data_IF_539352973607
#
_entry.id   IF_539352973607
#
_cell.length_a   1.000
_cell.length_b   1.000
_cell.length_c   1.000
_cell.angle_alpha   90.00
_cell.angle_beta   90.00
_cell.angle_gamma   90.00
#
_symmetry.space_group_name_H-M   'P 1'
#
loop_
_entity.id
_entity.type
_entity.pdbx_description
1 polymer ?
#
# COMPACT_ATOMS: atom_id res chain seq x y z
N UNK A 1 -15.29 18.84 21.91
CA UNK A 1 -16.75 18.23 20.94
C UNK A 1 -16.09 17.91 19.30
N UNK A 2 -15.33 18.70 19.22
CA UNK A 2 -14.52 18.34 17.51
C UNK A 2 -14.12 16.87 17.74
N UNK A 3 -13.11 16.98 18.99
CA UNK A 3 -12.09 15.91 18.56
C UNK A 3 -13.17 14.68 19.24
N UNK A 4 -14.14 14.05 20.08
CA UNK A 4 -15.03 13.31 20.47
C UNK A 4 -16.06 12.71 19.04
N UNK A 5 -16.51 13.92 17.75
CA UNK A 5 -16.75 13.64 16.62
C UNK A 5 -15.71 12.86 16.10
N UNK A 6 -15.15 13.21 16.15
CA UNK A 6 -14.00 13.20 14.89
C UNK A 6 -13.85 11.33 15.19
N UNK A 7 -13.17 11.26 16.53
CA UNK A 7 -13.61 9.55 16.64
C UNK A 7 -14.83 8.98 16.77
N UNK A 8 -15.77 9.33 17.03
CA UNK A 8 -17.07 8.89 16.28
C UNK A 8 -17.26 8.74 14.72
N UNK A 9 -16.59 9.63 13.93
CA UNK A 9 -17.06 8.84 12.62
C UNK A 9 -15.72 8.34 11.96
N UNK A 10 -14.59 8.05 13.00
CA UNK A 10 -13.39 7.35 12.14
C UNK A 10 -14.51 5.70 12.99
N UNK A 11 -14.73 5.51 14.27
CA UNK A 11 -15.38 4.13 14.41
C UNK A 11 -16.87 3.86 13.72
N UNK A 12 -17.52 4.68 13.20
CA UNK A 12 -18.74 4.23 11.68
C UNK A 12 -17.72 3.65 11.13
N UNK A 13 -16.54 4.06 10.45
CA UNK A 13 -16.13 4.06 9.68
C UNK A 13 -15.11 2.90 9.45
N UNK A 14 -14.58 2.41 11.01
CA UNK A 14 -13.85 0.96 11.41
C UNK A 14 -15.77 0.15 11.54
N UNK A 15 -16.25 -0.07 11.49
CA UNK A 15 -17.39 -1.04 11.66
C UNK A 15 -17.79 -0.81 10.69
N UNK A 16 -18.06 -0.01 9.65
CA UNK A 16 -17.77 -0.13 8.39
C UNK A 16 -17.29 -1.26 7.05
N UNK A 17 -15.92 -0.85 7.81
CA UNK A 17 -15.31 -2.14 7.08
C UNK A 17 -15.29 -3.14 7.23
N UNK A 18 -15.52 -3.40 8.82
CA UNK A 18 -15.44 -5.01 8.88
C UNK A 18 -16.73 -5.75 8.61
N UNK A 19 -17.73 -4.94 8.23
CA UNK A 19 -19.24 -5.38 7.76
C UNK A 19 -18.89 -5.28 6.44
N UNK A 20 -18.07 -4.88 5.20
CA UNK A 20 -18.30 -4.60 4.25
C UNK A 20 -18.11 -5.79 3.42
N UNK A 21 -17.65 -7.06 3.44
CA UNK A 21 -17.35 -8.22 2.89
C UNK A 21 -18.69 -9.00 3.57
N UNK A 22 -19.09 -9.11 4.76
CA UNK A 22 -20.21 -9.89 4.91
C UNK A 22 -21.81 -9.48 5.14
N UNK A 23 -21.59 -8.09 5.19
CA UNK A 23 -22.77 -7.34 5.75
C UNK A 23 -22.64 -5.86 4.78
N UNK A 24 -22.52 -6.28 3.60
CA UNK A 24 -23.03 -4.57 2.72
C UNK A 24 -23.72 -3.88 3.09
N UNK A 25 -24.88 -4.29 3.12
CA UNK A 25 -25.82 -2.81 3.32
C UNK A 25 -25.28 -2.26 4.81
N UNK A 26 -25.08 -2.80 5.88
CA UNK A 26 -24.51 -1.82 7.47
C UNK A 26 -23.38 -1.24 6.91
N UNK A 27 -22.25 -1.91 6.27
CA UNK A 27 -21.29 -1.40 5.77
C UNK A 27 -21.68 0.19 5.47
N UNK A 28 -22.64 0.08 4.16
CA UNK A 28 -22.73 0.89 3.86
C UNK A 28 -23.56 2.60 4.24
N UNK A 29 -24.33 2.05 5.14
CA UNK A 29 -25.07 3.10 5.80
C UNK A 29 -24.05 3.54 7.74
N UNK A 30 -22.82 2.56 8.07
CA UNK A 30 -22.24 3.08 8.58
C UNK A 30 -21.22 3.69 7.90
N UNK A 31 -20.43 3.69 6.79
CA UNK A 31 -19.88 4.33 6.02
C UNK A 31 -20.41 5.94 5.79
N UNK A 32 -21.73 6.05 5.46
CA UNK A 32 -22.37 7.39 5.09
C UNK A 32 -22.36 7.93 6.46
N UNK A 33 -22.33 7.20 7.36
CA UNK A 33 -22.69 8.21 8.70
C UNK A 33 -21.33 8.90 9.07
N UNK A 34 -19.76 7.89 8.76
CA UNK A 34 -19.09 8.33 9.08
C UNK A 34 -18.22 9.68 8.22
N UNK A 35 -19.06 9.56 7.04
CA UNK A 35 -18.85 10.55 6.15
C UNK A 35 -19.51 11.75 6.37
N UNK A 36 -20.23 11.74 6.85
CA UNK A 36 -21.28 12.77 7.08
C UNK A 36 -20.80 13.62 8.77
N UNK A 37 -20.62 12.90 9.28
CA UNK A 37 -20.03 13.37 10.79
C UNK A 37 -18.85 13.56 10.49
N UNK A 38 -17.65 13.54 9.22
CA UNK A 38 -16.22 13.90 8.78
C UNK A 38 -16.79 15.43 8.40
N UNK A 39 -17.78 15.80 7.59
CA UNK A 39 -18.18 17.05 6.95
C UNK A 39 -18.41 17.87 8.13
N UNK A 40 -19.27 17.17 9.40
CA UNK A 40 -20.06 18.52 10.05
C UNK A 40 -19.06 18.82 10.99
N UNK A 41 -17.98 17.64 11.32
CA UNK A 41 -16.56 18.05 12.21
C UNK A 41 -15.85 18.81 11.23
N UNK A 42 -15.81 19.16 9.92
CA UNK A 42 -14.90 20.29 9.52
C UNK A 42 -15.84 21.52 9.36
N UNK A 43 -16.94 21.29 9.33
CA UNK A 43 -18.04 22.72 9.77
C UNK A 43 -17.33 23.11 10.97
N UNK A 44 -17.72 22.25 12.19
CA UNK A 44 -17.21 22.80 13.23
C UNK A 44 -15.76 23.74 13.58
N UNK A 45 -15.24 22.75 13.01
CA UNK A 45 -13.93 23.67 13.02
C UNK A 45 -14.25 25.06 12.41
N UNK A 46 -14.90 25.53 12.12
CA UNK A 46 -15.25 27.15 11.48
C UNK A 46 -15.95 27.55 12.51
N UNK A 47 -17.05 27.27 12.79
CA UNK A 47 -18.46 27.48 13.99
C UNK A 47 -19.25 26.04 14.18
N UNK A 48 -19.27 26.16 15.83
CA UNK A 48 -20.36 25.20 15.87
C UNK A 48 -21.87 25.25 15.03
N UNK A 49 -22.10 26.78 15.08
CA UNK A 49 -23.53 26.74 14.64
C UNK A 49 -23.79 26.42 13.14
N UNK A 50 -22.47 26.43 12.58
CA UNK A 50 -22.89 25.96 10.93
C UNK A 50 -22.97 24.44 10.63
N UNK A 51 -23.05 24.10 12.19
CA UNK A 51 -23.81 22.31 11.71
C UNK A 51 -25.45 21.98 12.36
N UNK A 52 -25.84 22.79 12.63
CA UNK A 52 -26.71 23.38 12.71
C UNK A 52 -28.11 23.82 11.39
N UNK A 53 -28.77 23.09 11.35
CA UNK A 53 -30.02 23.07 10.13
C UNK A 53 -30.45 24.91 9.69
N UNK A 54 -31.13 25.08 11.05
CA UNK A 54 -31.33 26.58 10.82
C UNK A 54 -30.51 27.71 12.10
N UNK A 55 -29.45 27.92 11.73
CA UNK A 55 -28.49 28.76 12.36
C UNK A 55 -28.87 29.74 13.16
N UNK A 56 -30.09 31.12 12.18
CA UNK A 56 -31.02 31.86 12.97
C UNK A 56 -31.69 31.12 14.37
N UNK A 57 -31.58 30.23 14.52
CA UNK A 57 -32.66 29.80 15.56
C UNK A 57 -31.65 28.46 16.77
N UNK A 58 -30.40 28.56 16.32
CA UNK A 58 -29.70 28.28 17.23
C UNK A 58 -29.26 28.90 18.36
N UNK A 59 -29.04 27.82 19.37
CA UNK A 59 -28.69 28.22 21.10
C UNK A 59 -27.41 27.73 21.43
N UNK A 60 -26.68 28.22 22.07
CA UNK A 60 -25.53 27.08 22.79
C UNK A 60 -26.05 25.92 23.29
N UNK A 61 -26.65 26.13 24.19
CA UNK A 61 -27.50 25.42 25.18
C UNK A 61 -27.90 24.13 24.63
N UNK A 62 -28.98 24.19 23.50
CA UNK A 62 -29.52 23.19 22.79
C UNK A 62 -28.29 22.51 21.96
N UNK A 63 -27.29 23.37 21.49
CA UNK A 63 -25.93 22.18 20.92
C UNK A 63 -25.61 21.24 21.34
N UNK A 64 -25.19 21.92 22.51
CA UNK A 64 -24.62 21.44 23.73
C UNK A 64 -24.85 20.14 24.31
N UNK A 65 -26.30 20.39 24.20
CA UNK A 65 -27.48 18.90 24.86
C UNK A 65 -28.10 17.89 23.57
N UNK A 66 -27.61 18.57 22.77
CA UNK A 66 -27.80 17.46 21.20
C UNK A 66 -29.07 18.18 20.62
N UNK A 67 -29.91 18.60 21.34
CA UNK A 67 -31.43 19.18 20.65
C UNK A 67 -31.62 20.44 19.58
N UNK A 68 -30.88 19.45 18.40
CA UNK A 68 -30.89 20.43 17.33
C UNK A 68 -31.01 19.52 15.93
N UNK A 69 -31.59 20.21 14.93
CA UNK A 69 -31.58 19.56 13.59
C UNK A 69 -30.38 19.59 13.19
N UNK A 70 -29.23 18.95 12.56
CA UNK A 70 -28.42 18.76 12.10
C UNK A 70 -28.21 18.95 10.49
N UNK A 71 -27.16 19.28 9.76
CA UNK A 71 -27.33 19.84 8.63
C UNK A 71 -27.42 18.40 7.65
N UNK A 72 -27.71 18.59 6.40
CA UNK A 72 -27.48 17.22 5.94
C UNK A 72 -26.19 16.91 5.33
N UNK A 73 -25.28 15.97 4.11
CA UNK A 73 -24.51 15.79 3.56
C UNK A 73 -24.61 17.47 2.81
N UNK A 74 -25.27 17.06 1.78
CA UNK A 74 -25.58 18.11 1.11
C UNK A 74 -25.60 19.82 1.37
N UNK A 75 -26.26 19.81 2.30
CA UNK A 75 -26.12 21.27 3.05
C UNK A 75 -24.30 21.59 3.84
N UNK A 76 -24.35 20.54 4.08
CA UNK A 76 -22.34 20.38 4.85
C UNK A 76 -21.59 20.78 3.52
N UNK A 77 -21.83 20.58 2.46
CA UNK A 77 -20.96 20.59 1.33
C UNK A 77 -21.07 21.69 0.77
N UNK A 78 -22.71 22.49 0.63
CA UNK A 78 -22.70 23.52 -0.12
C UNK A 78 -21.87 24.80 1.17
N UNK A 79 -22.52 24.84 2.75
CA UNK A 79 -21.80 25.38 3.70
C UNK A 79 -20.46 25.50 3.68
N UNK A 80 -19.72 24.54 3.45
CA UNK A 80 -18.56 24.55 3.23
C UNK A 80 -17.49 25.15 2.25
N UNK A 81 -18.30 25.10 0.94
CA UNK A 81 -17.99 25.91 -0.17
C UNK A 81 -18.23 27.38 -0.14
N UNK A 82 -19.31 28.13 0.29
CA UNK A 82 -19.58 29.02 0.38
C UNK A 82 -19.14 29.96 1.83
N UNK A 83 -18.85 29.70 2.71
CA UNK A 83 -18.46 30.07 4.04
C UNK A 83 -16.95 29.58 4.49
N UNK A 84 -16.83 28.63 4.31
CA UNK A 84 -15.19 28.00 4.36
C UNK A 84 -14.15 28.21 3.14
N UNK A 85 -14.49 28.58 2.12
CA UNK A 85 -13.94 28.98 0.87
C UNK A 85 -13.39 27.46 0.38
N UNK A 86 -14.08 26.17 1.48
CA UNK A 86 -13.32 24.96 0.64
C UNK A 86 -13.97 24.83 -0.96
N UNK A 87 -13.02 23.74 -1.71
CA UNK A 87 -13.74 23.37 -3.20
C UNK A 87 -13.65 22.02 -3.57
N UNK A 88 -14.52 21.71 -3.84
CA UNK A 88 -14.68 20.21 -4.34
C UNK A 88 -15.15 20.32 -5.27
N UNK A 89 -14.73 19.10 -6.42
CA UNK A 89 -15.14 18.88 -7.37
C UNK A 89 -16.40 17.78 -7.76
N UNK A 90 -16.88 18.23 -9.04
CA UNK A 90 -18.12 17.56 -9.46
C UNK A 90 -17.85 16.08 -8.96
N UNK A 91 -16.82 15.71 -9.12
CA UNK A 91 -16.80 14.17 -8.97
C UNK A 91 -17.04 13.34 -7.60
N UNK A 92 -16.11 14.20 -7.07
CA UNK A 92 -16.51 14.28 -5.40
C UNK A 92 -17.74 14.21 -4.61
N UNK A 93 -18.47 15.09 -5.64
CA UNK A 93 -19.97 15.48 -4.97
C UNK A 93 -20.85 14.71 -5.47
N UNK A 94 -20.31 14.16 -6.62
CA UNK A 94 -21.51 13.04 -7.26
C UNK A 94 -20.86 11.76 -6.55
N UNK A 95 -20.18 11.70 -6.09
CA UNK A 95 -19.71 10.12 -5.35
C UNK A 95 -20.72 10.18 -4.10
N UNK A 96 -20.37 11.20 -3.65
CA UNK A 96 -20.74 11.22 -2.25
C UNK A 96 -22.62 11.16 -1.87
N UNK A 97 -22.93 12.49 -2.88
CA UNK A 97 -24.74 11.90 -2.86
C UNK A 97 -24.82 10.59 -3.76
N UNK A 98 -24.33 10.33 -4.58
CA UNK A 98 -24.58 8.53 -4.88
C UNK A 98 -24.61 7.63 -4.08
N UNK A 99 -23.55 7.68 -2.63
CA UNK A 99 -23.41 6.96 -1.52
C UNK A 99 -24.43 7.37 -0.74
N UNK A 100 -25.17 8.52 -0.44
CA UNK A 100 -26.38 9.12 0.49
C UNK A 100 -27.48 8.66 -0.19
N UNK A 101 -27.86 8.37 -1.16
CA UNK A 101 -28.79 8.11 -2.23
C UNK A 101 -29.03 6.49 -1.94
N UNK A 102 -28.11 5.66 -1.73
CA UNK A 102 -28.04 4.03 -1.41
C UNK A 102 -28.26 3.77 0.06
N UNK A 103 -27.72 4.68 0.48
CA UNK A 103 -28.32 4.72 2.54
C UNK A 103 -30.02 5.24 2.53
N UNK A 104 -30.15 5.94 1.58
CA UNK A 104 -31.26 6.34 1.81
C UNK A 104 -32.76 5.22 1.96
N UNK A 105 -32.14 4.92 0.15
CA UNK A 105 -32.85 3.81 -0.07
C UNK A 105 -33.23 2.20 1.22
N UNK A 106 -31.96 2.54 1.90
CA UNK A 106 -31.44 1.24 2.72
C UNK A 106 -32.64 1.38 4.08
N UNK A 107 -32.54 2.73 4.29
CA UNK A 107 -32.90 3.08 5.76
C UNK A 107 -34.37 3.35 5.74
N UNK A 108 -34.82 4.04 4.90
CA UNK A 108 -35.88 4.89 4.76
C UNK A 108 -36.99 3.66 3.88
N UNK A 109 -36.56 2.89 3.15
CA UNK A 109 -37.41 2.50 1.98
C UNK A 109 -36.85 1.50 2.02
N UNK A 110 -36.73 0.18 0.88
CA UNK A 110 -36.26 -0.80 0.34
C UNK A 110 -35.37 -0.45 -0.94
N UNK A 111 -33.98 -1.36 -0.96
CA UNK A 111 -33.36 -1.56 -2.36
C UNK A 111 -33.63 -1.93 -2.78
N UNK A 112 -34.00 -2.51 -4.25
CA UNK A 112 -34.47 -3.63 -4.73
C UNK A 112 -33.55 -4.74 -4.82
N UNK A 113 -32.32 -4.71 -4.85
CA UNK A 113 -31.04 -5.20 -5.12
C UNK A 113 -31.00 -6.03 -3.57
N UNK A 114 -31.59 -5.82 -2.32
CA UNK A 114 -31.62 -6.32 -0.99
C UNK A 114 -32.58 -7.16 -1.06
N UNK A 115 -33.40 -7.55 -1.56
CA UNK A 115 -34.88 -8.13 -1.22
C UNK A 115 -34.79 -9.39 -1.92
N UNK A 116 -34.34 -10.23 -1.08
CA UNK A 116 -34.21 -11.70 -1.64
C UNK A 116 -32.59 -12.22 -1.59
N UNK A 117 -31.86 -12.81 -2.58
CA UNK A 117 -31.10 -13.23 -2.86
C UNK A 117 -30.34 -12.07 -3.56
N UNK A 118 -29.66 -10.97 -2.60
CA UNK A 118 -29.17 -9.91 -3.24
C UNK A 118 -28.27 -10.25 -4.36
N UNK A 119 -28.57 -9.75 -5.84
CA UNK A 119 -27.38 -9.76 -7.11
C UNK A 119 -26.00 -9.51 -6.77
N UNK A 120 -25.12 -9.89 -7.09
CA UNK A 120 -23.31 -10.01 -6.42
C UNK A 120 -22.97 -8.57 -7.43
N UNK A 121 -23.89 -8.45 -8.63
CA UNK A 121 -23.10 -7.12 -9.16
C UNK A 121 -23.59 -5.99 -8.93
N UNK A 122 -24.75 -6.14 -7.99
CA UNK A 122 -25.34 -4.78 -7.22
C UNK A 122 -24.53 -4.64 -5.92
N UNK A 123 -24.17 -5.62 -5.74
CA UNK A 123 -23.84 -4.87 -4.23
C UNK A 123 -22.19 -4.77 -4.35
N UNK A 124 -21.69 -5.30 -5.53
CA UNK A 124 -19.97 -4.90 -6.13
C UNK A 124 -20.26 -3.20 -6.25
N UNK A 125 -21.24 -3.04 -7.04
CA UNK A 125 -21.21 -1.69 -7.64
C UNK A 125 -21.12 -0.55 -6.59
N UNK A 126 -21.94 -0.86 -5.30
CA UNK A 126 -22.74 -0.39 -3.98
C UNK A 126 -20.92 -0.28 -3.44
N UNK A 127 -20.57 -1.40 -3.04
CA UNK A 127 -19.02 -1.49 -2.51
C UNK A 127 -18.14 -0.71 -3.05
N UNK A 128 -18.34 -0.84 -4.66
CA UNK A 128 -17.28 0.44 -5.47
C UNK A 128 -17.44 1.74 -5.35
N UNK A 129 -18.59 2.09 -5.57
CA UNK A 129 -18.75 3.73 -4.67
C UNK A 129 -18.15 3.98 -3.20
N UNK A 130 -18.27 2.88 -2.18
CA UNK A 130 -17.94 3.24 -1.09
C UNK A 130 -16.50 3.24 -1.30
N UNK A 131 -16.01 2.48 -1.85
CA UNK A 131 -14.13 2.43 -2.06
C UNK A 131 -13.50 4.15 -2.56
N UNK A 132 -14.72 4.04 -4.08
CA UNK A 132 -14.28 5.69 -4.46
C UNK A 132 -14.73 6.78 -3.35
N UNK A 133 -16.16 6.61 -2.58
CA UNK A 133 -15.67 8.00 -1.45
C UNK A 133 -14.80 8.07 -0.20
N UNK A 134 -14.32 6.79 -0.35
CA UNK A 134 -13.40 6.48 0.86
C UNK A 134 -12.01 7.10 0.10
N UNK A 135 -11.61 6.99 -1.35
CA UNK A 135 -10.60 7.42 -1.83
C UNK A 135 -10.66 9.14 -1.87
N UNK A 136 -12.04 10.28 -2.27
CA UNK A 136 -11.90 11.01 -1.64
C UNK A 136 -11.78 11.99 -0.91
N UNK A 137 -13.00 11.26 0.42
CA UNK A 137 -12.86 11.43 1.34
C UNK A 137 -11.15 11.43 2.65
N UNK A 138 -10.09 10.50 2.11
CA UNK A 138 -8.53 10.57 2.41
C UNK A 138 -7.97 11.53 2.13
N UNK A 139 -8.33 11.69 0.89
CA UNK A 139 -7.74 12.85 -0.23
C UNK A 139 -8.32 14.78 0.54
N UNK A 140 -9.20 14.18 1.03
CA UNK A 140 -9.67 15.92 1.65
C UNK A 140 -9.06 15.63 2.93
N UNK A 141 -9.14 14.68 3.84
CA UNK A 141 -8.79 14.16 5.41
C UNK A 141 -6.66 14.70 5.41
N UNK A 142 -6.50 13.97 4.43
CA UNK A 142 -5.28 13.91 4.25
C UNK A 142 -4.17 15.75 3.75
N UNK A 143 -5.11 16.02 2.49
CA UNK A 143 -4.39 16.86 2.17
C UNK A 143 -5.27 18.30 2.41
N UNK A 144 -6.24 18.60 1.46
CA UNK A 144 -7.43 20.15 1.95
C UNK A 144 -7.58 20.55 3.15
N UNK A 145 -8.04 19.24 3.88
CA UNK A 145 -8.12 19.72 5.73
C UNK A 145 -7.02 18.65 6.53
N UNK A 146 -5.95 18.93 6.04
CA UNK A 146 -4.97 18.12 6.71
C UNK A 146 -4.94 19.00 8.04
N UNK A 147 -4.64 20.40 8.27
CA UNK A 147 -4.12 21.08 9.23
C UNK A 147 -5.29 20.81 10.42
N UNK A 148 -6.79 20.55 10.15
CA UNK A 148 -7.95 20.16 11.16
C UNK A 148 -7.85 18.68 11.95
N UNK A 149 -7.23 17.85 11.11
CA UNK A 149 -7.56 16.34 11.02
C UNK A 149 -6.17 15.87 11.75
N UNK A 150 -4.86 17.02 11.68
CA UNK A 150 -3.38 16.26 11.86
C UNK A 150 -3.20 15.34 12.82
N UNK A 151 -4.17 15.48 13.82
CA UNK A 151 -4.16 15.01 15.15
C UNK A 151 -4.45 13.70 14.80
N UNK A 152 -5.49 13.67 14.02
CA UNK A 152 -6.26 11.68 13.28
C UNK A 152 -5.11 11.19 12.75
N UNK A 153 -3.94 11.72 11.94
CA UNK A 153 -3.49 11.16 11.07
C UNK A 153 -3.18 9.68 11.34
N UNK A 154 -2.74 9.34 12.52
CA UNK A 154 -2.56 7.47 12.67
C UNK A 154 -4.02 7.00 12.67
N UNK A 155 -5.10 7.41 12.98
CA UNK A 155 -6.01 6.67 13.19
C UNK A 155 -6.45 6.47 11.47
N UNK A 156 -6.83 7.58 10.31
CA UNK A 156 -7.23 7.66 8.89
C UNK A 156 -6.11 7.42 8.38
N UNK A 157 -4.80 6.63 8.47
CA UNK A 157 -3.75 5.84 8.10
C UNK A 157 -3.94 4.43 8.21
N UNK A 158 -4.78 4.07 9.94
CA UNK A 158 -4.71 2.84 9.82
C UNK A 158 -6.09 2.65 8.89
N UNK A 159 -7.18 2.87 9.30
CA UNK A 159 -8.51 3.28 8.04
C UNK A 159 -8.14 2.60 6.74
N UNK A 160 -6.75 3.45 6.40
CA UNK A 160 -6.49 3.53 4.75
C UNK A 160 -6.05 1.95 4.24
N UNK A 161 -4.96 1.62 5.55
CA UNK A 161 -4.23 0.49 5.63
C UNK A 161 -5.60 -0.99 5.70
N UNK A 162 -6.68 -0.59 6.37
CA UNK A 162 -7.76 -1.61 6.59
C UNK A 162 -8.54 -1.54 5.05
N UNK A 163 -8.59 -0.36 4.47
CA UNK A 163 -9.13 -0.54 2.99
C UNK A 163 -8.45 -1.25 2.05
N UNK A 164 -7.11 -1.26 2.26
CA UNK A 164 -6.13 -1.90 1.24
C UNK A 164 -6.41 -3.33 1.26
N UNK A 165 -6.86 -4.18 2.03
CA UNK A 165 -6.80 -5.31 2.26
C UNK A 165 -8.40 -6.01 1.32
N UNK A 166 -8.93 -4.90 0.99
CA UNK A 166 -10.43 -5.15 0.12
C UNK A 166 -9.73 -5.13 -1.43
N UNK A 167 -10.19 -5.63 -2.80
CA UNK A 167 -9.80 -6.25 -3.62
C UNK A 167 -10.02 -4.92 -4.16
N UNK A 168 -11.90 -4.70 -4.35
CA UNK A 168 -12.41 -3.58 -4.32
C UNK A 168 -12.00 -2.02 -4.57
N UNK A 169 -11.34 -2.03 -3.29
CA UNK A 169 -10.89 -0.91 -3.06
C UNK A 169 -9.44 -0.36 -4.09
N UNK A 170 -8.64 -1.71 -4.02
CA UNK A 170 -7.20 -1.45 -4.89
C UNK A 170 -8.49 -1.23 -6.51
N UNK A 171 -8.99 -2.08 -6.81
CA UNK A 171 -9.39 -1.88 -8.45
C UNK A 171 -10.07 -0.53 -8.50
N UNK A 172 -10.53 0.19 -7.63
CA UNK A 172 -11.33 1.26 -7.35
C UNK A 172 -10.26 2.53 -7.26
N UNK A 173 -9.20 2.34 -7.05
CA UNK A 173 -7.81 3.34 -6.43
C UNK A 173 -6.58 3.24 -7.91
N UNK A 174 -7.06 2.14 -8.40
CA UNK A 174 -6.29 1.31 -9.61
C UNK A 174 -7.04 2.55 -10.91
N UNK A 175 -8.21 2.42 -10.72
CA UNK A 175 -8.93 3.14 -11.77
C UNK A 175 -8.99 4.94 -11.51
N UNK A 176 -8.95 5.22 -10.29
CA UNK A 176 -8.80 6.56 -9.87
C UNK A 176 -7.34 7.21 -10.21
N UNK A 177 -5.99 6.34 -10.03
CA UNK A 177 -5.13 6.91 -10.28
C UNK A 177 -4.43 6.96 -11.59
N UNK A 178 -5.01 6.22 -12.49
CA UNK A 178 -5.07 6.09 -13.84
C UNK A 178 -4.34 7.17 -14.52
N UNK A 179 -5.01 8.65 -14.59
CA UNK A 179 -4.35 9.69 -15.09
C UNK A 179 -2.76 9.84 -14.45
N UNK A 180 -2.67 9.64 -13.31
CA UNK A 180 -1.50 9.59 -12.90
C UNK A 180 -0.56 8.64 -13.26
N UNK A 181 -0.73 7.44 -13.41
CA UNK A 181 0.28 6.06 -14.00
C UNK A 181 0.47 6.95 -15.63
N UNK A 182 -0.52 7.22 -16.77
CA UNK A 182 -0.52 7.83 -17.67
C UNK A 182 0.93 8.93 -18.00
N UNK A 183 0.55 10.36 -16.76
CA UNK A 183 1.44 11.13 -16.69
C UNK A 183 3.04 10.85 -16.38
N UNK A 184 2.67 10.02 -15.84
CA UNK A 184 4.33 9.04 -15.27
C UNK A 184 4.96 8.66 -16.63
N UNK A 185 4.34 8.00 -17.42
CA UNK A 185 4.52 7.04 -18.84
C UNK A 185 4.90 7.92 -19.82
N UNK A 186 4.12 9.14 -19.70
CA UNK A 186 4.50 10.28 -20.93
C UNK A 186 5.57 11.01 -20.53
N UNK A 187 5.96 11.45 -18.95
CA UNK A 187 7.09 11.11 -18.90
C UNK A 187 8.51 10.21 -18.57
N UNK A 188 8.42 9.55 -19.64
CA UNK A 188 9.15 8.43 -19.91
C UNK A 188 9.14 7.50 -18.70
N UNK A 189 8.85 7.82 -17.56
CA UNK A 189 8.76 7.11 -15.76
C UNK A 189 8.04 5.25 -16.55
N UNK A 190 8.92 4.38 -15.84
CA UNK A 190 8.36 3.07 -16.08
C UNK A 190 7.66 2.64 -15.51
N UNK A 191 6.85 2.13 -15.72
CA UNK A 191 5.38 0.99 -15.00
C UNK A 191 5.18 0.12 -15.36
N UNK A 192 5.88 -1.26 -14.41
CA UNK A 192 5.35 -2.58 -14.29
C UNK A 192 3.81 -2.73 -13.14
N UNK A 193 3.99 -4.51 -13.56
CA UNK A 193 2.69 -4.79 -12.45
C UNK A 193 3.54 -5.17 -11.61
N UNK A 194 2.61 -5.02 -10.46
CA UNK A 194 2.88 -5.56 -9.28
C UNK A 194 2.60 -6.68 -9.07
N UNK A 195 3.29 -7.60 -8.27
CA UNK A 195 3.40 -8.69 -8.20
C UNK A 195 2.58 -9.22 -6.91
N UNK A 196 2.01 -7.84 -6.21
CA UNK A 196 1.60 -8.42 -4.69
C UNK A 196 0.17 -8.34 -5.39
N UNK A 197 -0.35 -7.08 -5.79
CA UNK A 197 -1.92 -6.89 -6.47
C UNK A 197 -2.56 -7.17 -7.88
N UNK A 198 -1.35 -7.26 -9.21
CA UNK A 198 -1.58 -7.41 -10.08
C UNK A 198 -2.15 -6.16 -11.16
N UNK A 199 -1.74 -4.86 -10.51
CA UNK A 199 -2.48 -3.94 -10.77
C UNK A 199 -0.94 -3.31 -11.68
N UNK A 200 -0.95 -2.90 -13.26
CA UNK A 200 0.04 -2.42 -13.92
C UNK A 200 -0.21 -0.73 -12.84
N UNK A 201 0.96 -0.96 -11.97
CA UNK A 201 1.01 0.62 -10.85
C UNK A 201 2.56 0.47 -10.19
N UNK A 202 2.97 -0.40 -10.40
CA UNK A 202 4.15 -0.41 -10.05
C UNK A 202 5.51 0.83 -10.37
N UNK A 203 5.52 1.72 -10.08
CA UNK A 203 6.61 3.01 -10.89
C UNK A 203 7.97 2.83 -10.21
N UNK A 204 9.04 2.65 -10.82
CA UNK A 204 10.27 2.56 -10.63
C UNK A 204 10.98 3.92 -10.48
N UNK A 205 11.27 3.89 -8.80
CA UNK A 205 11.44 5.66 -8.76
C UNK A 205 13.04 5.33 -8.76
N UNK A 206 14.14 4.48 -8.86
CA UNK A 206 15.33 5.01 -8.50
C UNK A 206 16.23 4.45 -9.79
N UNK A 207 16.69 4.68 -10.96
CA UNK A 207 17.68 4.04 -11.65
C UNK A 207 19.20 3.92 -11.58
N UNK A 208 19.07 2.82 -10.98
CA UNK A 208 20.59 2.17 -10.11
C UNK A 208 20.78 0.73 -10.91
N UNK A 209 20.79 0.94 -12.35
CA UNK A 209 21.22 -0.34 -13.10
C UNK A 209 22.13 -1.16 -12.09
N UNK A 210 22.15 -2.61 -11.90
CA UNK A 210 21.21 -3.48 -12.38
C UNK A 210 19.75 -3.53 -11.72
N UNK A 211 19.82 -3.18 -10.63
CA UNK A 211 18.55 -3.25 -9.67
C UNK A 211 18.09 -2.00 -9.37
N UNK A 212 16.44 -1.99 -9.63
CA UNK A 212 15.59 -1.26 -9.46
C UNK A 212 14.78 -1.10 -8.65
N UNK A 213 14.53 -0.17 -7.75
CA UNK A 213 13.09 -0.47 -7.12
C UNK A 213 12.25 0.54 -7.60
N UNK A 214 10.98 -0.43 -7.12
CA UNK A 214 9.59 0.06 -7.25
C UNK A 214 9.13 0.35 -6.38
N UNK A 215 7.64 1.39 -6.61
CA UNK A 215 6.86 1.23 -5.58
C UNK A 215 5.30 0.72 -6.40
N UNK A 216 4.38 0.13 -5.88
CA UNK A 216 3.05 0.48 -6.64
C UNK A 216 2.09 1.55 -5.94
N UNK A 217 1.92 2.20 -6.75
CA UNK A 217 0.74 2.90 -6.39
C UNK A 217 -0.51 2.95 -6.13
N UNK A 218 -0.82 1.61 -6.39
CA UNK A 218 -2.11 1.01 -5.98
C UNK A 218 -1.72 0.77 -4.82
N UNK A 219 -1.20 -0.53 -4.36
CA UNK A 219 -1.14 -1.43 -3.13
C UNK A 219 0.17 -0.52 -1.96
N UNK A 220 1.03 0.00 -2.36
CA UNK A 220 2.00 0.88 -1.55
C UNK A 220 3.03 -0.31 -1.21
N UNK A 221 3.09 -1.60 -2.18
CA UNK A 221 3.93 -2.51 -1.81
C UNK A 221 5.55 -1.75 -2.50
N UNK A 222 6.45 -2.04 -1.77
CA UNK A 222 7.80 -1.68 -2.28
C UNK A 222 8.55 -3.01 -2.47
N UNK A 223 9.13 -3.27 -3.72
CA UNK A 223 9.43 -4.01 -4.35
C UNK A 223 11.24 -4.38 -5.24
N UNK A 224 11.47 -4.79 -5.41
CA UNK A 224 13.35 -4.58 -6.17
C UNK A 224 12.66 -5.62 -7.67
N UNK A 225 13.80 -5.29 -8.47
CA UNK A 225 13.87 -5.89 -9.69
C UNK A 225 15.11 -5.74 -10.39
N UNK A 226 15.45 -6.99 -10.63
CA UNK A 226 16.83 -7.39 -11.33
C UNK A 226 16.69 -6.93 -13.21
N UNK A 227 17.24 -5.84 -13.51
CA UNK A 227 16.99 -5.73 -15.02
C UNK A 227 18.58 -6.51 -15.56
N UNK A 228 18.21 -7.71 -16.48
CA UNK A 228 19.81 -8.34 -17.31
C UNK A 228 18.87 -8.49 -18.76
N UNK A 229 19.86 -8.71 -19.24
CA UNK A 229 19.85 -9.39 -21.13
C UNK A 229 19.52 -10.52 -20.84
N UNK A 230 18.63 -11.11 -21.32
CA UNK A 230 18.74 -12.30 -21.76
C UNK A 230 20.02 -13.17 -22.41
N UNK A 231 20.47 -13.97 -21.95
CA UNK A 231 21.70 -14.82 -22.15
C UNK A 231 21.83 -15.15 -23.88
N UNK A 232 20.51 -16.10 -24.08
CA UNK A 232 20.31 -16.17 -25.94
C UNK A 232 19.69 -15.65 -26.73
N UNK A 233 19.10 -14.30 -26.40
CA UNK A 233 18.60 -13.16 -27.19
C UNK A 233 18.81 -11.72 -27.01
N UNK A 234 19.84 -11.39 -26.32
CA UNK A 234 19.95 -10.19 -25.44
C UNK A 234 18.71 -9.21 -25.17
N UNK A 235 17.53 -9.91 -25.37
CA UNK A 235 16.44 -9.17 -24.86
C UNK A 235 16.60 -8.69 -23.17
N UNK A 236 16.26 -7.17 -22.92
CA UNK A 236 15.90 -6.90 -21.19
C UNK A 236 14.67 -7.62 -20.99
N UNK A 237 15.06 -8.84 -19.39
CA UNK A 237 14.40 -9.37 -19.22
C UNK A 237 14.39 -8.54 -17.33
N UNK A 238 13.11 -9.02 -16.83
CA UNK A 238 13.08 -8.47 -15.38
C UNK A 238 12.80 -9.72 -14.22
N UNK A 239 13.80 -9.85 -13.52
CA UNK A 239 13.98 -10.54 -12.38
C UNK A 239 13.30 -9.96 -11.34
N UNK A 240 12.59 -10.84 -10.36
CA UNK A 240 12.33 -10.06 -9.15
C UNK A 240 12.52 -10.96 -7.64
N UNK A 241 13.59 -11.75 -8.09
CA UNK A 241 13.86 -12.58 -7.17
C UNK A 241 12.87 -13.97 -6.40
N UNK A 242 12.37 -14.51 -7.63
CA UNK A 242 11.43 -15.28 -7.04
C UNK A 242 11.34 -16.57 -8.10
N UNK A 243 12.66 -17.43 -8.10
CA UNK A 243 13.33 -18.89 -8.61
C UNK A 243 13.50 -18.77 -9.99
N UNK A 244 13.28 -19.23 -10.98
CA UNK A 244 13.79 -19.21 -12.40
C UNK A 244 13.08 -18.35 -13.07
N UNK A 245 13.33 -17.59 -14.47
CA UNK A 245 12.40 -17.05 -14.67
C UNK A 245 12.91 -17.82 -16.54
N UNK A 246 11.30 -17.37 -17.17
CA UNK A 246 11.27 -17.87 -18.75
C UNK A 246 11.44 -16.48 -19.76
N UNK A 247 12.61 -16.98 -20.45
CA UNK A 247 12.91 -15.37 -21.58
C UNK A 247 10.79 -14.87 -22.35
N UNK A 248 10.59 -13.55 -22.03
CA UNK A 248 9.01 -13.45 -22.84
C UNK A 248 9.33 -13.37 -24.22
N UNK A 249 10.98 -13.34 -24.90
CA UNK A 249 11.23 -13.34 -25.86
C UNK A 249 11.78 -14.29 -26.84
N UNK A 250 12.21 -15.38 -25.89
CA UNK A 250 13.14 -16.02 -27.01
C UNK A 250 12.56 -17.76 -26.38
N UNK A 251 12.10 -17.56 -25.30
CA UNK A 251 11.72 -18.48 -24.26
C UNK A 251 12.46 -19.50 -23.45
N UNK A 252 13.78 -18.96 -23.32
CA UNK A 252 14.92 -19.84 -22.83
C UNK A 252 14.35 -19.45 -21.18
N UNK A 253 14.55 -20.61 -20.73
CA UNK A 253 14.79 -20.97 -19.47
C UNK A 253 16.30 -20.03 -18.84
N UNK A 254 16.30 -19.39 -17.59
CA UNK A 254 17.39 -18.68 -17.06
C UNK A 254 17.23 -19.17 -15.56
N UNK A 255 18.33 -19.26 -15.03
CA UNK A 255 18.31 -20.05 -13.45
C UNK A 255 18.83 -19.24 -12.99
N UNK A 256 18.08 -19.37 -11.56
CA UNK A 256 19.21 -18.63 -10.84
C UNK A 256 20.66 -18.88 -10.74
N UNK A 257 21.28 -19.86 -11.03
CA UNK A 257 22.62 -19.82 -10.77
C UNK A 257 23.25 -19.04 -12.20
N UNK A 258 22.30 -18.96 -13.39
CA UNK A 258 22.78 -18.20 -14.31
C UNK A 258 23.02 -16.83 -14.14
N UNK A 259 22.00 -16.16 -13.19
CA UNK A 259 22.21 -15.06 -12.99
C UNK A 259 23.06 -15.14 -11.67
N UNK A 260 23.81 -15.08 -10.92
CA UNK A 260 24.74 -15.44 -10.25
C UNK A 260 26.37 -15.42 -10.45
N UNK A 261 26.11 -16.57 -11.43
CA UNK A 261 27.70 -16.86 -12.31
C UNK A 261 27.60 -15.54 -13.63
N UNK A 262 26.48 -14.98 -13.84
CA UNK A 262 26.63 -13.66 -14.54
C UNK A 262 27.27 -12.16 -13.76
N UNK A 263 26.73 -12.11 -12.41
CA UNK A 263 26.86 -10.73 -11.95
C UNK A 263 28.02 -11.58 -10.73
N UNK A 264 28.78 -12.43 -10.73
CA UNK A 264 29.80 -12.66 -9.42
C UNK A 264 30.99 -12.18 -10.05
N UNK A 265 31.78 -11.32 -9.79
CA UNK A 265 32.59 -10.58 -10.13
C UNK A 265 33.86 -12.06 -11.10
N UNK A 266 34.05 -11.33 -12.49
CA UNK A 266 35.41 -12.13 -12.76
C UNK A 266 36.76 -11.83 -11.95
N UNK A 267 37.84 -13.10 -12.20
CA UNK A 267 39.01 -12.58 -12.06
C UNK A 267 39.88 -11.00 -11.97
N UNK A 268 39.32 -10.47 -13.23
CA UNK A 268 40.01 -9.58 -13.64
C UNK A 268 38.92 -7.79 -13.03
N UNK A 269 38.06 -8.49 -12.15
CA UNK A 269 36.99 -7.57 -11.38
C UNK A 269 37.14 -7.74 -10.25
N UNK A 270 38.10 -8.16 -9.32
CA UNK A 270 38.75 -8.14 -7.82
C UNK A 270 39.36 -7.08 -7.43
N UNK A 271 38.82 -6.56 -6.25
CA UNK A 271 39.43 -5.28 -5.83
C UNK A 271 40.24 -6.13 -5.01
N UNK A 272 41.70 -5.23 -5.08
CA UNK A 272 43.24 -5.63 -5.29
C UNK A 272 42.97 -6.31 -3.67
N UNK A 273 42.09 -5.79 -2.95
CA UNK A 273 42.90 -6.24 -1.09
C UNK A 273 41.68 -7.62 -0.68
N UNK A 274 41.06 -8.25 -1.36
CA UNK A 274 39.70 -9.15 -1.28
C UNK A 274 40.23 -10.43 -1.92
N UNK A 275 40.22 -11.46 -0.81
CA UNK A 275 40.62 -12.81 -1.61
C UNK A 275 39.07 -13.24 -2.26
N UNK A 276 39.39 -14.52 -3.27
CA UNK A 276 38.63 -15.08 -4.65
C UNK A 276 37.11 -15.77 -3.47
N UNK A 277 37.67 -15.85 -2.31
CA UNK A 277 36.64 -16.70 -1.47
C UNK A 277 35.42 -16.00 -1.17
N UNK A 278 35.86 -14.16 -0.82
CA UNK A 278 34.99 -13.18 -0.33
C UNK A 278 33.67 -13.08 -1.32
N UNK A 279 33.80 -13.06 -2.73
CA UNK A 279 33.16 -12.40 -3.49
C UNK A 279 31.99 -13.06 -3.66
N UNK A 280 31.24 -13.92 -3.22
CA UNK A 280 29.80 -14.76 -2.91
C UNK A 280 29.56 -14.75 -1.41
N UNK A 281 28.80 -14.63 -0.76
CA UNK A 281 28.16 -15.24 0.51
C UNK A 281 26.83 -15.63 0.57
N UNK A 282 26.59 -16.35 1.62
CA UNK A 282 25.30 -16.51 1.55
C UNK A 282 24.69 -16.02 2.43
N UNK A 283 22.97 -16.00 1.77
CA UNK A 283 22.30 -14.85 2.42
C UNK A 283 21.20 -15.50 3.78
N UNK A 284 21.38 -14.67 4.99
CA UNK A 284 20.94 -15.16 6.29
C UNK A 284 19.54 -15.53 6.29
N UNK A 285 18.68 -14.32 4.58
CA UNK A 285 17.24 -14.44 4.74
C UNK A 285 16.43 -15.40 3.94
N UNK A 286 17.16 -15.53 2.71
CA UNK A 286 16.87 -16.76 2.27
C UNK A 286 17.48 -18.37 2.24
N UNK A 287 16.93 -19.29 2.26
CA UNK A 287 17.48 -20.61 2.24
C UNK A 287 18.01 -21.25 0.81
N UNK A 288 18.48 -20.21 -0.19
CA UNK A 288 19.01 -20.42 -1.44
C UNK A 288 20.48 -21.26 -0.76
N UNK A 289 20.32 -22.81 -1.03
CA UNK A 289 21.39 -23.83 -1.21
C UNK A 289 22.93 -23.09 -1.29
N UNK A 290 23.51 -22.23 -2.27
CA UNK A 290 24.05 -21.09 -2.85
C UNK A 290 24.59 -19.64 -2.39
N UNK A 291 25.84 -19.48 -2.27
CA UNK A 291 26.38 -18.27 -2.04
C UNK A 291 25.32 -17.75 -2.84
N UNK A 292 25.02 -16.67 -2.97
CA UNK A 292 23.58 -15.65 -3.88
C UNK A 292 23.98 -14.28 -3.60
N UNK A 293 24.70 -13.90 -2.35
CA UNK A 293 25.01 -12.18 -2.20
C UNK A 293 26.29 -12.30 -2.41
N UNK A 294 26.25 -10.71 -3.76
CA UNK A 294 27.00 -10.43 -4.52
C UNK A 294 27.13 -8.98 -4.10
N UNK A 295 28.46 -8.32 -4.24
CA UNK A 295 28.39 -6.72 -4.06
C UNK A 295 28.54 -6.02 -5.44
N UNK A 296 27.06 -5.59 -6.09
CA UNK A 296 26.85 -4.78 -6.86
C UNK A 296 27.04 -3.25 -6.63
N UNK A 297 28.22 -2.48 -7.43
CA UNK A 297 28.72 -1.70 -7.27
C UNK A 297 28.88 -1.25 -5.49
N UNK A 298 27.92 -0.84 -4.72
CA UNK A 298 28.06 -0.27 -3.48
C UNK A 298 27.13 -0.77 -2.88
N UNK A 299 26.50 -1.67 -3.04
CA UNK A 299 25.25 -2.86 -2.27
C UNK A 299 25.90 -3.86 -2.09
N UNK A 300 25.65 -5.10 -1.12
CA UNK A 300 25.74 -6.09 -0.97
C UNK A 300 24.27 -6.26 -1.66
N UNK A 301 23.74 -7.49 -2.07
CA UNK A 301 22.63 -8.23 -2.44
C UNK A 301 22.71 -9.50 -2.86
N UNK A 302 21.37 -10.17 -2.57
CA UNK A 302 21.27 -11.47 -2.43
C UNK A 302 20.62 -11.48 -4.27
N UNK A 303 21.14 -12.36 -4.85
CA UNK A 303 20.35 -12.53 -6.23
C UNK A 303 19.73 -13.52 -6.22
N UNK A 304 19.38 -14.62 -5.05
CA UNK A 304 18.05 -15.46 -5.13
C UNK A 304 16.53 -14.48 -4.33
N UNK A 305 16.75 -13.55 -3.98
CA UNK A 305 15.52 -12.71 -3.04
C UNK A 305 15.64 -11.09 -3.47
N UNK A 306 17.01 -11.01 -4.13
CA UNK A 306 16.91 -9.22 -4.07
C UNK A 306 17.17 -8.50 -2.97
N UNK A 307 16.86 -9.23 -1.55
CA UNK A 307 17.01 -8.15 -0.77
C UNK A 307 18.48 -7.62 0.15
N UNK A 308 18.56 -6.58 0.18
CA UNK A 308 19.75 -5.90 0.36
C UNK A 308 20.76 -6.04 1.91
N UNK A 309 21.73 -6.16 1.69
CA UNK A 309 22.73 -6.33 3.13
C UNK A 309 23.66 -5.72 3.77
N UNK A 310 23.79 -5.32 4.57
CA UNK A 310 25.24 -5.49 5.51
C UNK A 310 26.40 -6.24 5.06
N UNK A 311 27.75 -5.12 4.99
CA UNK A 311 28.84 -6.14 4.30
C UNK A 311 28.91 -8.02 5.16
N UNK A 312 28.93 -8.89 4.70
CA UNK A 312 29.40 -9.82 4.85
C UNK A 312 30.34 -9.74 6.04
N UNK A 313 30.64 -11.21 6.68
CA UNK A 313 31.59 -11.65 7.51
C UNK A 313 31.37 -13.23 7.13
N UNK A 314 32.85 -13.57 8.18
CA UNK A 314 32.78 -15.06 8.02
C UNK A 314 32.48 -15.39 9.34
N UNK A 315 31.56 -16.81 9.42
CA UNK A 315 30.91 -16.96 10.85
C UNK A 315 32.45 -17.59 11.58
N UNK A 316 32.41 -17.19 13.25
CA UNK A 316 33.33 -18.07 13.81
C UNK A 316 33.14 -19.58 14.09
N UNK A 317 32.02 -20.24 13.68
CA UNK A 317 31.84 -21.65 13.72
C UNK A 317 32.17 -22.62 12.74
N UNK A 318 31.20 -22.07 11.47
CA UNK A 318 31.84 -23.01 9.96
C UNK A 318 32.43 -22.20 9.19
N UNK A 319 32.87 -21.04 9.58
CA UNK A 319 34.12 -20.51 8.70
C UNK A 319 33.75 -19.72 7.09
N UNK A 320 32.28 -19.82 6.55
CA UNK A 320 31.55 -19.92 5.82
C UNK A 320 31.21 -17.90 6.05
N UNK A 321 31.45 -17.36 4.26
CA UNK A 321 30.88 -15.99 4.19
C UNK A 321 29.50 -15.89 4.19
N UNK A 322 29.21 -15.35 5.09
CA UNK A 322 27.13 -15.29 5.30
C UNK A 322 27.31 -13.73 5.59
N UNK A 323 25.78 -13.25 5.47
CA UNK A 323 25.86 -12.01 5.43
C UNK A 323 24.55 -11.70 7.01
N UNK A 324 24.41 -11.10 7.53
CA UNK A 324 23.25 -11.14 8.63
C UNK A 324 24.36 -10.75 10.39
N UNK A 325 23.88 -10.96 11.04
CA UNK A 325 24.54 -10.27 12.37
C UNK A 325 25.04 -11.93 13.29
N UNK A 326 26.60 -11.46 12.77
CA UNK A 326 27.64 -12.62 13.59
C UNK A 326 27.63 -12.47 15.11
N UNK A 327 27.49 -11.96 15.98
CA UNK A 327 27.68 -11.39 17.13
C UNK A 327 27.55 -12.96 17.86
N UNK A 328 28.65 -13.16 18.51
CA UNK A 328 28.70 -14.61 19.15
C UNK A 328 28.58 -15.79 18.08
N UNK A 329 28.35 -15.79 17.00
CA UNK A 329 28.62 -17.08 16.07
C UNK A 329 29.67 -18.38 16.36
N UNK A 330 30.57 -17.87 17.00
CA UNK A 330 31.22 -18.37 17.80
C UNK A 330 30.73 -19.68 18.96
N UNK A 331 29.65 -19.44 19.02
CA UNK A 331 28.80 -19.90 19.84
C UNK A 331 27.64 -20.56 19.70
N UNK A 332 26.82 -20.33 18.61
CA UNK A 332 25.45 -20.14 18.43
C UNK A 332 25.71 -21.05 17.04
N UNK A 333 26.95 -20.52 16.14
CA UNK A 333 26.74 -20.59 14.96
C UNK A 333 26.29 -19.24 13.90
N UNK A 334 25.58 -19.49 12.55
CA UNK A 334 25.38 -18.50 11.93
C UNK A 334 23.63 -19.15 11.25
N UNK A 335 22.80 -18.66 10.85
CA UNK A 335 21.88 -18.84 10.13
C UNK A 335 21.75 -20.44 9.23
N UNK A 336 23.35 -20.54 8.62
CA UNK A 336 23.47 -21.55 7.67
C UNK A 336 23.93 -22.67 8.07
N UNK A 337 24.67 -22.73 9.50
CA UNK A 337 24.99 -23.80 10.16
C UNK A 337 24.49 -24.33 11.51
N UNK A 338 23.44 -23.25 11.94
CA UNK A 338 22.91 -23.36 13.30
C UNK A 338 23.86 -24.38 14.47
N UNK A 339 25.61 -24.17 14.30
CA UNK A 339 26.03 -24.28 15.41
C UNK A 339 26.27 -25.56 15.14
N UNK A 340 25.89 -26.52 14.06
CA UNK A 340 25.91 -27.89 13.67
C UNK A 340 27.22 -28.52 12.95
N UNK A 341 27.14 -27.47 11.57
CA UNK A 341 28.60 -27.84 10.59
C UNK A 341 30.01 -27.44 11.71
N UNK A 342 30.65 -28.68 11.96
CA UNK A 342 31.91 -28.73 12.49
C UNK A 342 32.11 -29.66 13.20
N UNK A 343 30.64 -30.26 14.09
CA UNK A 343 30.63 -32.05 14.54
C UNK A 343 30.87 -32.72 13.87
N UNK A 344 30.61 -32.98 12.93
CA UNK A 344 30.21 -33.74 11.48
C UNK A 344 31.93 -34.14 11.21
N UNK A 345 33.08 -33.18 11.28
CA UNK A 345 34.64 -33.94 10.80
C UNK A 345 35.48 -34.39 11.82
N UNK A 346 34.99 -35.08 12.60
CA UNK A 346 35.44 -35.95 13.30
C UNK A 346 34.79 -37.31 13.04
N UNK A 347 34.51 -37.86 12.07
CA UNK A 347 34.91 -39.85 11.65
C UNK A 347 35.44 -39.75 10.35
#
# INVERSE_FOLDING_TARGET
>A
MFQSLVENAIDFLKVSLGELKDRPKYSVINFCSGVEIFFKARLIAEHWSLVVAKPETATSTKFQDGEFKSVTLDQAIGRLENIAGEKFTQNEKRTFRALQKHRNKLVHFFHPDYVGHANDKTIIHIVSEQCRAWLHLHKLLTSQWKTHFDKFDAQIQELNKLMHEHREFLQQKFIFIKPQIQAIIADGGAIATCFACGFSAAHQTEDTPPIKDSRCLVCGTVDRYLYMPCPSCDKDQVYAGDGDIKCANCGENITIDDIIEKYTPTEFQKPLNKPSEEMLAYCHYCDHPTPSVVLLKDEWVCLACLEPHSEPDHCDWCNEFITGDLEGSGYFGCSHCDGKKGWDRED
#
